data_IF_826936788608
#
_entry.id   IF_826936788608
#
_cell.length_a   1.000
_cell.length_b   1.000
_cell.length_c   1.000
_cell.angle_alpha   90.00
_cell.angle_beta   90.00
_cell.angle_gamma   90.00
#
_symmetry.space_group_name_H-M   'P 1'
#
loop_
_entity.id
_entity.type
_entity.pdbx_description
1 polymer ?
#
# COMPACT_ATOMS: atom_id res chain seq x y z
N UNK A 1 -14.78 17.20 11.35
CA UNK A 1 -14.77 17.01 9.64
C UNK A 1 -13.30 16.67 9.27
N UNK A 2 -12.72 16.78 8.92
CA UNK A 2 -11.37 16.65 8.34
C UNK A 2 -11.38 15.21 8.54
N UNK A 3 -11.04 14.36 9.20
CA UNK A 3 -10.41 13.12 9.51
C UNK A 3 -11.37 12.12 8.99
N UNK A 4 -12.72 12.16 8.76
CA UNK A 4 -13.08 11.13 8.34
C UNK A 4 -13.14 11.59 6.79
N UNK A 5 -12.45 11.51 6.21
CA UNK A 5 -12.66 11.55 4.79
C UNK A 5 -11.68 11.04 4.16
N UNK A 6 -11.34 10.35 2.88
CA UNK A 6 -10.31 9.57 2.04
C UNK A 6 -9.55 10.43 1.86
N UNK A 7 -8.41 10.50 2.49
CA UNK A 7 -7.09 11.46 2.14
C UNK A 7 -6.07 10.64 1.31
N UNK A 8 -5.99 10.96 0.08
CA UNK A 8 -4.78 9.98 -1.09
C UNK A 8 -3.35 10.36 -0.49
N UNK A 9 -2.62 9.66 0.18
CA UNK A 9 -1.14 9.69 0.68
C UNK A 9 -0.20 8.97 -0.29
N UNK A 10 -0.55 7.81 -1.21
CA UNK A 10 0.24 7.08 -2.21
C UNK A 10 -0.48 7.13 -3.68
N UNK A 11 0.57 7.64 -4.55
CA UNK A 11 -0.02 7.55 -5.98
C UNK A 11 1.04 6.98 -6.68
N UNK A 12 1.11 5.78 -6.93
CA UNK A 12 2.86 5.04 -7.76
C UNK A 12 2.23 4.55 -9.14
N UNK A 13 3.27 5.09 -10.17
CA UNK A 13 2.94 4.63 -11.82
C UNK A 13 3.31 2.75 -11.53
N UNK A 14 2.24 2.27 -11.90
CA UNK A 14 2.48 0.68 -12.26
C UNK A 14 2.61 0.47 -14.33
N UNK A 15 3.60 -0.44 -13.92
CA UNK A 15 3.92 -1.06 -15.34
C UNK A 15 4.83 -0.08 -16.08
N UNK A 16 4.24 0.65 -17.05
CA UNK A 16 4.51 1.98 -18.24
C UNK A 16 3.77 3.05 -18.07
N UNK A 17 3.02 2.93 -16.90
CA UNK A 17 2.39 4.03 -16.10
C UNK A 17 0.96 4.08 -16.73
N UNK A 18 0.98 3.28 -17.49
CA UNK A 18 -0.96 3.14 -17.79
C UNK A 18 -1.80 3.22 -16.88
N UNK A 19 -1.47 2.45 -15.99
CA UNK A 19 -2.02 2.40 -13.96
C UNK A 19 -1.65 3.25 -13.39
N UNK A 20 -2.47 3.53 -12.73
CA UNK A 20 -1.75 4.26 -10.60
C UNK A 20 -2.09 3.27 -9.79
N UNK A 21 -1.30 2.87 -8.83
CA UNK A 21 -1.47 2.56 -7.59
C UNK A 21 -1.89 3.37 -6.83
N UNK A 22 -2.96 3.72 -6.24
CA UNK A 22 -3.60 4.46 -4.88
C UNK A 22 -3.71 4.10 -3.47
N UNK A 23 -3.35 4.79 -2.68
CA UNK A 23 -3.49 4.45 -1.14
C UNK A 23 -4.32 5.99 -0.82
N UNK A 24 -5.22 5.42 0.10
CA UNK A 24 -5.77 6.41 1.08
C UNK A 24 -6.62 6.19 2.45
N UNK A 25 -6.03 7.32 3.51
CA UNK A 25 -6.43 7.44 4.34
C UNK A 25 -8.34 6.81 4.56
N UNK A 26 -9.34 6.70 3.93
CA UNK A 26 -10.42 6.44 3.74
C UNK A 26 -11.31 6.07 5.12
N UNK A 27 -10.88 7.92 5.42
CA UNK A 27 -11.45 7.68 7.08
C UNK A 27 -11.25 6.84 7.75
N UNK A 28 -10.10 6.94 8.13
CA UNK A 28 -9.29 5.43 9.35
C UNK A 28 -9.94 4.15 8.79
N UNK A 29 -9.57 4.23 7.98
CA UNK A 29 -9.74 2.47 7.33
C UNK A 29 -9.15 2.89 5.55
N UNK A 30 -7.77 2.74 5.85
CA UNK A 30 -7.19 2.69 4.60
C UNK A 30 -7.59 1.35 3.68
N UNK A 31 -7.37 1.85 2.56
CA UNK A 31 -8.13 1.24 0.87
C UNK A 31 -7.31 1.76 0.16
N UNK A 32 -6.38 0.76 -0.69
CA UNK A 32 -6.03 1.17 -2.16
C UNK A 32 -6.80 0.77 -3.12
N UNK A 33 -6.34 1.23 -4.52
CA UNK A 33 -6.95 1.03 -5.74
C UNK A 33 -5.62 0.91 -6.67
N UNK A 34 -6.25 0.25 -7.71
CA UNK A 34 -5.33 0.69 -9.11
C UNK A 34 -6.63 1.07 -10.16
N UNK A 35 -5.98 2.01 -10.76
CA UNK A 35 -7.24 3.05 -11.21
C UNK A 35 -6.18 2.84 -13.33
N UNK A 36 -6.82 3.70 -14.28
CA UNK A 36 -6.02 4.25 -15.22
C UNK A 36 -5.12 5.30 -15.15
N UNK A 37 -4.37 5.67 -15.98
CA UNK A 37 -3.79 7.07 -15.63
C UNK A 37 -4.47 8.16 -15.98
N UNK A 38 -5.46 8.17 -17.28
CA UNK A 38 -6.61 9.22 -17.20
C UNK A 38 -7.57 9.12 -15.99
N UNK A 39 -7.24 8.94 -15.09
CA UNK A 39 -8.17 8.58 -13.20
C UNK A 39 -9.74 8.08 -13.58
N UNK A 40 -9.56 7.48 -14.54
CA UNK A 40 -10.90 6.20 -14.96
C UNK A 40 -10.68 4.70 -14.19
N UNK A 41 -11.75 4.52 -13.42
CA UNK A 41 -12.09 3.34 -12.79
C UNK A 41 -11.74 1.93 -13.60
N UNK A 42 -11.03 0.54 -13.66
CA UNK A 42 -10.59 -0.08 -14.08
C UNK A 42 -12.13 -0.87 -14.52
N UNK A 43 -12.11 -2.05 -15.44
CA UNK A 43 -13.67 -2.75 -15.21
C UNK A 43 -13.83 -3.47 -14.35
N UNK A 44 -14.94 -4.22 -13.97
CA UNK A 44 -15.05 -5.04 -12.55
C UNK A 44 -14.17 -6.50 -12.71
N UNK A 45 -14.13 -6.91 -14.33
CA UNK A 45 -13.81 -7.65 -14.54
C UNK A 45 -12.29 -7.60 -14.63
N UNK A 46 -11.37 -6.37 -14.42
CA UNK A 46 -10.03 -6.55 -14.40
C UNK A 46 -9.98 -6.44 -13.14
N UNK A 47 -9.26 -7.30 -12.36
CA UNK A 47 -9.10 -7.53 -10.63
C UNK A 47 -7.61 -7.76 -10.57
N UNK A 48 -6.73 -6.19 -9.62
CA UNK A 48 -5.65 -6.44 -9.08
C UNK A 48 -5.58 -7.06 -8.01
N UNK A 49 -4.72 -8.75 -7.93
CA UNK A 49 -4.29 -9.30 -7.21
C UNK A 49 -3.45 -8.16 -6.04
N UNK A 50 -4.19 -8.48 -4.42
CA UNK A 50 -3.80 -7.75 -3.74
C UNK A 50 -4.17 -7.10 -3.16
N UNK A 51 -5.15 -6.12 -4.24
CA UNK A 51 -5.51 -4.79 -3.92
C UNK A 51 -6.95 -4.49 -3.20
N UNK A 52 -7.31 -3.64 -2.55
CA UNK A 52 -8.14 -3.34 -1.24
C UNK A 52 -8.57 -3.16 -0.27
N UNK A 53 -7.10 -3.32 0.20
CA UNK A 53 -7.33 -3.24 1.73
C UNK A 53 -5.65 -2.04 1.86
N UNK A 54 -5.81 -1.01 2.48
CA UNK A 54 -4.56 -0.17 2.74
C UNK A 54 -4.14 -0.26 3.61
N UNK A 55 -3.92 -1.27 4.90
CA UNK A 55 -3.08 -1.73 5.72
C UNK A 55 -2.24 -1.66 5.56
N UNK A 56 -0.88 -1.13 6.36
CA UNK A 56 0.55 -0.86 6.60
C UNK A 56 0.53 -0.47 4.70
N UNK A 57 -0.18 -0.22 3.79
CA UNK A 57 0.19 0.68 2.48
C UNK A 57 0.00 2.32 2.76
N UNK A 58 -0.42 2.89 3.68
CA UNK A 58 -1.05 4.07 3.67
C UNK A 58 -1.33 4.32 5.13
N UNK A 59 -1.35 5.23 5.87
CA UNK A 59 -2.02 5.49 7.33
C UNK A 59 -3.24 5.69 7.08
N UNK A 60 -3.69 5.50 8.49
CA UNK A 60 -5.48 5.60 8.94
C UNK A 60 -5.27 7.14 9.14
N UNK A 61 -4.12 7.69 9.68
CA UNK A 61 -4.81 9.39 10.38
C UNK A 61 -4.01 10.02 8.54
N UNK A 62 -4.60 11.36 8.37
CA UNK A 62 -4.23 12.09 7.44
C UNK A 62 -3.22 12.93 8.14
N UNK A 63 -2.90 13.42 9.44
CA UNK A 63 -1.61 13.94 9.69
C UNK A 63 -0.29 13.26 9.86
N UNK A 64 -0.36 11.50 9.52
CA UNK A 64 0.64 10.76 9.88
C UNK A 64 1.70 10.77 8.55
N UNK A 65 3.03 11.54 8.75
CA UNK A 65 4.17 11.32 7.69
C UNK A 65 4.21 9.84 7.44
N UNK A 66 3.98 9.74 6.34
CA UNK A 66 4.31 7.87 5.42
C UNK A 66 4.83 8.35 4.42
N UNK A 67 5.36 7.29 3.79
CA UNK A 67 6.09 7.20 2.55
C UNK A 67 5.81 5.59 1.90
N UNK A 68 5.91 5.60 0.63
CA UNK A 68 6.12 4.13 -0.18
C UNK A 68 6.26 4.59 -1.60
N UNK A 69 6.82 3.38 -2.08
CA UNK A 69 7.27 3.21 -3.45
C UNK A 69 6.32 2.02 -3.82
N UNK A 70 6.56 1.87 -5.49
CA UNK A 70 6.06 1.14 -6.17
C UNK A 70 7.28 0.04 -6.45
N UNK A 71 7.81 -0.72 -6.80
CA UNK A 71 8.68 -1.37 -6.85
C UNK A 71 8.83 -2.68 -8.14
N UNK A 72 9.02 -2.51 -9.34
CA UNK A 72 8.45 -3.24 -10.73
C UNK A 72 9.60 -4.13 -10.75
N UNK A 73 11.33 -4.33 -9.83
CA UNK A 73 12.02 -5.40 -10.68
C UNK A 73 13.23 -5.50 -9.39
N UNK A 74 14.01 -6.42 -9.34
CA UNK A 74 14.59 -7.00 -7.86
C UNK A 74 13.96 -7.14 -6.99
N UNK A 75 12.83 -7.57 -6.83
CA UNK A 75 12.10 -8.52 -5.92
C UNK A 75 12.26 -10.10 -6.12
N UNK A 76 11.60 -10.90 -5.35
CA UNK A 76 11.88 -11.87 -5.15
C UNK A 76 10.81 -12.77 -6.62
N UNK A 77 11.29 -13.43 -7.21
CA UNK A 77 10.48 -13.62 -8.52
C UNK A 77 10.29 -12.63 -9.81
N UNK A 78 10.93 -11.70 -9.51
CA UNK A 78 10.48 -10.17 -10.79
C UNK A 78 9.28 -9.83 -10.34
N UNK A 79 8.59 -9.95 -9.70
CA UNK A 79 7.44 -9.73 -9.09
C UNK A 79 7.15 -8.53 -8.48
N UNK A 80 6.03 -7.77 -9.48
CA UNK A 80 6.50 -5.81 -8.48
C UNK A 80 5.79 -5.65 -7.27
N UNK A 81 5.42 -4.84 -6.37
CA UNK A 81 4.99 -5.03 -4.75
C UNK A 81 5.66 -3.42 -4.11
N UNK A 82 4.50 -3.18 -3.45
CA UNK A 82 4.72 -1.59 -2.48
C UNK A 82 5.41 -1.76 -1.40
N UNK A 83 6.51 -1.18 -1.36
CA UNK A 83 7.45 -0.49 -0.49
C UNK A 83 6.97 0.20 0.50
N UNK A 84 6.49 0.67 1.55
CA UNK A 84 5.71 1.55 2.39
C UNK A 84 6.48 1.37 4.44
N UNK A 85 6.35 3.46 4.32
CA UNK A 85 6.55 3.31 5.92
C UNK A 85 5.19 4.20 6.49
N UNK A 86 4.56 3.65 7.34
CA UNK A 86 3.52 3.89 8.01
C UNK A 86 3.11 3.25 9.45
N UNK A 87 1.74 4.01 9.92
CA UNK A 87 1.08 2.98 11.08
C UNK A 87 0.31 2.35 10.31
N UNK A 88 0.22 1.14 10.91
CA UNK A 88 -0.70 -0.13 10.80
C UNK A 88 -2.10 -0.08 11.58
N UNK A 89 -2.21 0.14 12.60
CA UNK A 89 -2.76 0.38 13.88
C UNK A 89 -3.23 1.74 13.73
N UNK A 90 -4.58 2.10 14.13
CA UNK A 90 -5.53 3.12 14.39
C UNK A 90 -5.15 3.66 15.64
N UNK A 91 -4.72 3.12 16.37
CA UNK A 91 -3.98 3.40 17.79
C UNK A 91 -2.81 4.39 18.11
N UNK A 92 -2.15 4.51 16.49
CA UNK A 92 -0.83 4.73 16.51
C UNK A 92 0.62 4.00 16.63
N UNK A 93 -0.20 3.03 17.27
CA UNK A 93 0.82 1.65 18.53
C UNK A 93 1.67 0.63 17.40
N UNK A 94 1.99 0.62 16.07
CA UNK A 94 2.13 -0.15 15.07
C UNK A 94 2.82 0.35 14.07
N UNK A 95 4.11 1.12 14.46
CA UNK A 95 4.99 1.70 13.16
C UNK A 95 5.44 0.74 12.71
N UNK A 96 5.45 0.60 10.88
CA UNK A 96 6.32 -0.70 10.56
C UNK A 96 6.74 -0.08 9.26
N UNK A 97 7.87 -0.72 8.79
CA UNK A 97 8.19 -0.83 7.39
C UNK A 97 7.23 -2.04 6.71
N UNK A 98 6.87 -1.98 5.46
CA UNK A 98 6.46 -3.02 5.17
C UNK A 98 6.51 -3.13 3.77
N UNK A 99 6.49 -4.88 3.23
CA UNK A 99 6.64 -4.53 1.89
C UNK A 99 5.10 -5.78 1.48
N UNK A 100 4.54 -5.38 0.70
CA UNK A 100 3.56 -6.21 0.17
C UNK A 100 3.26 -7.57 0.01
N UNK A 101 2.17 -8.38 0.18
CA UNK A 101 2.68 -9.63 -0.43
C UNK A 101 3.06 -9.77 -2.07
N UNK A 102 3.66 -10.49 -2.80
CA UNK A 102 3.60 -10.92 -3.92
C UNK A 102 3.32 -11.54 -4.93
N UNK A 103 2.42 -11.08 -5.76
CA UNK A 103 1.13 -11.59 -6.47
C UNK A 103 1.72 -12.27 -7.98
N UNK A 104 1.64 -12.98 -8.72
CA UNK A 104 1.84 -13.01 -10.05
C UNK A 104 0.53 -12.34 -10.72
N UNK A 105 0.27 -11.29 -11.34
CA UNK A 105 -0.70 -10.39 -11.83
C UNK A 105 -1.09 -11.36 -12.75
N UNK A 106 -0.56 -12.14 -13.74
CA UNK A 106 -1.44 -13.18 -14.53
C UNK A 106 -2.29 -14.02 -14.42
N UNK A 107 -1.83 -14.81 -12.97
CA UNK A 107 -2.42 -16.13 -12.62
C UNK A 107 -3.22 -15.65 -11.51
N UNK A 108 -2.91 -14.26 -10.89
CA UNK A 108 -3.83 -14.16 -9.62
C UNK A 108 -3.28 -14.60 -8.28
N UNK A 109 -1.75 -15.38 -8.39
CA UNK A 109 -1.71 -16.42 -7.33
C UNK A 109 -0.84 -15.72 -6.55
N UNK A 110 -1.14 -15.55 -5.09
CA UNK A 110 0.21 -15.25 -3.84
C UNK A 110 2.00 -15.82 -3.92
N UNK A 111 2.55 -15.43 -4.42
CA UNK A 111 4.15 -16.31 -4.59
C UNK A 111 4.69 -15.93 -3.14
N UNK A 112 4.80 -14.96 -3.09
CA UNK A 112 5.71 -14.43 -1.32
C UNK A 112 5.08 -13.48 -0.53
N UNK A 113 5.06 -13.89 0.32
CA UNK A 113 3.90 -13.32 1.72
C UNK A 113 4.62 -12.01 2.08
N UNK A 114 4.00 -11.09 2.33
CA UNK A 114 4.26 -9.54 3.45
C UNK A 114 5.89 -9.67 4.02
N UNK A 115 6.55 -8.49 3.64
CA UNK A 115 7.73 -8.52 5.07
C UNK A 115 6.90 -7.43 5.86
N UNK A 116 7.80 -7.50 7.12
CA UNK A 116 7.36 -6.43 7.76
C UNK A 116 8.75 -6.62 9.16
N UNK A 117 8.90 -4.79 9.45
CA UNK A 117 9.52 -4.78 10.38
C UNK A 117 9.01 -5.60 12.14
N UNK A 118 9.83 -6.35 12.86
CA UNK A 118 9.22 -6.45 13.93
C UNK A 118 8.36 -5.95 14.48
N UNK A 119 7.22 -6.38 15.51
CA UNK A 119 6.15 -5.52 16.20
C UNK A 119 6.81 -5.36 17.21
N UNK A 120 6.43 -4.08 17.89
CA UNK A 120 6.98 -3.82 19.32
C UNK A 120 8.49 -3.72 19.50
N UNK A 121 9.65 -4.08 18.66
CA UNK A 121 10.75 -3.57 18.98
C UNK A 121 11.37 -2.08 18.73
N UNK A 122 11.49 -1.54 19.38
CA UNK A 122 11.82 0.37 19.36
C UNK A 122 13.26 -0.08 18.81
N UNK A 123 14.53 -0.86 18.66
CA UNK A 123 15.04 -1.06 18.04
C UNK A 123 15.32 -0.92 16.34
N UNK A 124 14.26 -1.56 15.46
CA UNK A 124 14.19 -1.40 14.06
C UNK A 124 13.16 -0.61 13.73
N UNK A 125 12.33 0.13 14.60
CA UNK A 125 11.70 1.20 14.25
C UNK A 125 11.26 1.96 15.71
N UNK A 126 11.83 3.23 15.72
CA UNK A 126 10.74 3.80 17.17
C UNK A 126 10.65 5.33 16.40
N UNK A 127 9.57 5.90 16.92
CA UNK A 127 9.10 7.22 16.11
C UNK A 127 8.67 8.22 17.64
N UNK A 128 9.52 8.57 18.24
CA UNK A 128 9.22 9.87 19.24
C UNK A 128 8.59 10.70 19.03
#
# INVERSE_FOLDING_TARGET
>A
HFDCRNHIRVIQPMGDGSRLYMCGTNAHSPKDWVIYSNLTHLPRHEYVPGVGMGIAKCPYDPADNSTAVWVEKGNPGELPGLYSGTNAEFTKADTVIFRTDLHNLTTGRREYSFKRTLKYDSKWVAVE
#
